data_IF_871154568493
#
_entry.id   IF_871154568493
#
_cell.length_a   1.000
_cell.length_b   1.000
_cell.length_c   1.000
_cell.angle_alpha   90.00
_cell.angle_beta   90.00
_cell.angle_gamma   90.00
#
_symmetry.space_group_name_H-M   'P 1'
#
loop_
_entity.id
_entity.type
_entity.pdbx_description
1 polymer ?
#
# COMPACT_ATOMS: atom_id res chain seq x y z
N UNK A 1 -2.35 -16.12 -15.65
CA UNK A 1 -2.82 -15.39 -14.01
C UNK A 1 -4.24 -14.79 -14.51
N UNK A 2 -4.78 -15.21 -13.91
CA UNK A 2 -6.12 -14.54 -13.45
C UNK A 2 -6.50 -13.56 -13.25
N UNK A 3 -7.38 -12.33 -13.48
CA UNK A 3 -6.79 -11.18 -12.71
C UNK A 3 -8.47 -11.12 -12.74
N UNK A 4 -9.17 -10.73 -11.31
CA UNK A 4 -10.41 -10.36 -11.23
C UNK A 4 -10.80 -8.90 -11.00
N UNK A 5 -11.54 -8.14 -11.50
CA UNK A 5 -12.49 -7.00 -11.23
C UNK A 5 -13.02 -7.10 -10.13
N UNK A 6 -12.98 -6.30 -9.79
CA UNK A 6 -14.20 -6.18 -8.20
C UNK A 6 -14.46 -4.67 -8.40
N UNK A 7 -15.53 -4.36 -8.20
CA UNK A 7 -17.05 -3.80 -7.66
C UNK A 7 -16.94 -3.55 -5.91
N UNK A 8 -17.30 -2.47 -5.77
CA UNK A 8 -17.84 -1.94 -4.03
C UNK A 8 -18.43 -2.95 -3.45
N UNK A 9 -19.32 -3.75 -4.09
CA UNK A 9 -19.86 -4.53 -3.20
C UNK A 9 -19.34 -5.74 -3.34
N UNK A 10 -18.55 -6.32 -4.10
CA UNK A 10 -17.41 -7.25 -4.01
C UNK A 10 -16.87 -7.68 -2.54
N UNK A 11 -17.29 -9.04 -2.39
CA UNK A 11 -17.09 -9.58 -0.82
C UNK A 11 -15.47 -9.60 -0.88
N UNK A 12 -14.73 -9.77 0.14
CA UNK A 12 -13.57 -9.92 0.35
C UNK A 12 -13.67 -10.73 1.33
N UNK A 13 -12.48 -12.17 1.38
CA UNK A 13 -12.19 -12.86 2.38
C UNK A 13 -11.41 -12.27 3.41
N UNK A 14 -11.19 -10.99 3.27
CA UNK A 14 -10.06 -10.12 4.05
C UNK A 14 -10.13 -9.07 4.97
N UNK A 15 -9.93 -9.34 5.94
CA UNK A 15 -9.40 -7.79 6.69
C UNK A 15 -7.96 -7.40 7.11
N UNK A 16 -7.68 -6.39 7.07
CA UNK A 16 -6.23 -6.21 7.50
C UNK A 16 -5.85 -6.26 9.52
N UNK A 17 -5.31 -7.62 9.25
CA UNK A 17 -5.28 -8.15 10.62
C UNK A 17 -3.31 -7.83 11.27
N UNK A 18 -2.86 -6.78 10.49
CA UNK A 18 -1.60 -6.45 10.53
C UNK A 18 -0.44 -7.29 10.71
N UNK A 19 -0.92 -8.48 10.42
CA UNK A 19 -0.21 -9.36 9.93
C UNK A 19 1.24 -9.46 9.33
N UNK A 20 1.70 -8.05 8.92
CA UNK A 20 3.12 -7.55 8.39
C UNK A 20 3.24 -8.25 7.06
N UNK A 21 2.64 -9.27 6.10
CA UNK A 21 2.99 -9.66 4.89
C UNK A 21 3.13 -8.80 3.94
N UNK A 22 2.05 -7.32 3.43
CA UNK A 22 2.68 -6.23 2.90
C UNK A 22 3.65 -5.83 3.10
N UNK A 23 4.71 -6.02 4.34
CA UNK A 23 5.89 -5.77 4.80
C UNK A 23 7.20 -6.05 3.84
N UNK A 24 7.03 -7.06 3.55
CA UNK A 24 8.57 -7.96 2.89
C UNK A 24 8.46 -8.04 1.49
N UNK A 25 9.16 -7.94 0.97
CA UNK A 25 9.94 -8.18 -0.45
C UNK A 25 8.90 -7.63 -2.10
N UNK A 26 8.33 -6.20 -1.35
CA UNK A 26 7.37 -5.19 -2.07
C UNK A 26 8.45 -4.58 -2.73
N UNK A 27 7.62 -3.46 -3.78
CA UNK A 27 8.24 -2.23 -4.31
C UNK A 27 7.17 -1.32 -3.84
N UNK A 28 7.00 -0.33 -2.98
CA UNK A 28 6.10 0.72 -3.10
C UNK A 28 7.00 2.37 -3.39
N UNK A 29 6.23 2.42 -3.48
CA UNK A 29 6.43 4.17 -4.49
C UNK A 29 5.60 5.03 -3.76
N UNK A 30 6.00 6.49 -3.39
CA UNK A 30 5.65 7.35 -2.82
C UNK A 30 5.31 8.61 -3.96
N UNK A 31 4.37 8.90 -3.42
CA UNK A 31 3.69 10.53 -3.90
C UNK A 31 4.55 11.54 -2.52
N UNK A 32 4.28 12.57 -3.29
CA UNK A 32 4.64 13.82 -2.29
C UNK A 32 3.80 13.85 -0.96
N UNK A 33 2.34 13.64 -0.86
CA UNK A 33 1.33 13.41 -0.30
C UNK A 33 1.75 12.27 0.55
N UNK A 34 1.88 11.32 0.78
CA UNK A 34 2.46 9.94 1.37
C UNK A 34 3.82 10.04 1.95
N UNK A 35 4.89 10.65 1.34
CA UNK A 35 5.81 11.06 2.02
C UNK A 35 5.95 11.80 3.54
N UNK A 36 5.00 12.79 2.67
CA UNK A 36 4.66 14.12 3.85
C UNK A 36 3.77 12.88 5.41
N UNK A 37 2.71 12.30 4.71
CA UNK A 37 2.19 11.11 5.99
C UNK A 37 2.97 10.59 6.62
N UNK A 38 3.81 9.68 6.03
CA UNK A 38 5.03 9.14 6.94
C UNK A 38 5.83 9.43 7.82
N UNK A 39 6.40 11.01 7.14
CA UNK A 39 6.98 11.75 7.97
C UNK A 39 6.32 12.20 9.44
N UNK A 40 4.86 12.59 9.16
CA UNK A 40 4.52 13.15 10.30
C UNK A 40 4.18 12.15 10.93
N UNK A 41 3.93 11.05 10.74
CA UNK A 41 3.83 9.76 11.70
C UNK A 41 4.88 9.71 12.63
N UNK A 42 6.27 9.66 11.51
CA UNK A 42 6.97 9.53 12.05
C UNK A 42 7.86 10.53 13.00
N UNK A 43 6.90 11.88 13.67
CA UNK A 43 7.21 12.76 13.77
C UNK A 43 8.73 13.32 13.66
N UNK A 44 9.50 13.27 12.29
CA UNK A 44 10.63 14.03 11.77
C UNK A 44 10.15 14.56 10.56
N UNK A 45 11.02 15.35 10.42
CA UNK A 45 11.26 15.82 8.61
C UNK A 45 10.63 15.02 7.56
N UNK A 46 9.81 15.75 6.18
CA UNK A 46 9.70 14.57 4.66
C UNK A 46 11.12 14.49 4.74
N UNK A 47 12.53 15.84 4.58
CA UNK A 47 14.01 15.63 4.15
C UNK A 47 14.38 14.28 5.30
N UNK A 48 14.16 13.99 6.46
CA UNK A 48 14.58 12.91 7.22
C UNK A 48 14.14 11.71 6.77
N UNK A 49 13.34 11.87 6.93
CA UNK A 49 12.52 10.65 6.41
C UNK A 49 13.02 9.92 4.90
N UNK A 50 13.18 10.89 3.84
CA UNK A 50 13.29 10.30 2.60
C UNK A 50 14.71 10.23 2.63
N UNK A 51 15.60 10.37 3.06
CA UNK A 51 16.90 10.26 3.38
C UNK A 51 17.53 9.07 4.11
N UNK A 52 16.74 8.85 5.18
CA UNK A 52 16.80 7.40 6.08
C UNK A 52 16.04 5.83 5.57
N UNK A 53 14.82 6.36 5.23
CA UNK A 53 13.76 5.46 4.93
C UNK A 53 13.14 5.24 3.55
N UNK A 54 13.91 6.16 2.32
CA UNK A 54 13.74 6.08 0.93
C UNK A 54 14.98 5.94 -0.11
N UNK A 55 14.85 5.52 -0.96
CA UNK A 55 15.61 5.71 -2.37
C UNK A 55 15.25 6.75 -3.45
N UNK A 56 16.00 6.75 -4.39
CA UNK A 56 15.34 7.34 -5.77
C UNK A 56 15.14 8.96 -5.31
N UNK A 57 15.51 9.61 -4.39
CA UNK A 57 14.86 10.84 -3.94
C UNK A 57 13.53 11.24 -3.13
N UNK A 58 13.81 9.52 -2.70
CA UNK A 58 12.30 9.39 -2.06
C UNK A 58 10.93 9.48 -2.65
N UNK A 59 11.19 8.89 -3.88
CA UNK A 59 10.63 8.77 -4.55
C UNK A 59 9.97 6.68 -4.13
N UNK A 60 10.96 6.00 -3.82
CA UNK A 60 10.95 4.71 -3.32
C UNK A 60 11.07 4.64 -2.11
N UNK A 61 10.43 3.46 -1.62
CA UNK A 61 10.58 3.54 0.36
C UNK A 61 11.50 2.10 0.39
N UNK A 62 12.43 1.92 1.14
CA UNK A 62 13.47 1.10 1.52
C UNK A 62 12.71 -0.21 2.02
N UNK A 63 13.32 -1.58 1.72
CA UNK A 63 13.22 -2.70 1.77
C UNK A 63 14.51 -2.89 1.90
N UNK A 64 15.01 -2.84 3.76
CA UNK A 64 16.41 -2.76 3.84
C UNK A 64 16.59 -4.30 4.90
N UNK A 65 15.36 -4.35 5.62
CA UNK A 65 15.44 -4.85 6.96
C UNK A 65 15.84 -6.10 6.92
N UNK A 66 15.47 -7.06 8.20
CA UNK A 66 15.86 -8.64 8.30
C UNK A 66 14.94 -9.26 7.04
N UNK A 67 15.14 -10.16 6.38
CA UNK A 67 15.12 -11.14 5.60
C UNK A 67 14.05 -12.02 6.32
N UNK A 68 13.06 -11.91 5.94
CA UNK A 68 11.65 -13.30 5.78
C UNK A 68 12.52 -14.47 5.72
N UNK A 69 11.33 -15.99 6.12
CA UNK A 69 12.29 -17.13 5.48
C UNK A 69 12.54 -17.33 3.84
N UNK A 70 11.55 -16.40 3.36
CA UNK A 70 12.09 -16.41 1.94
C UNK A 70 12.83 -15.93 1.23
N UNK A 71 13.33 -15.06 2.03
CA UNK A 71 15.13 -14.34 1.92
C UNK A 71 14.28 -12.97 1.30
N UNK A 72 13.18 -12.54 1.55
CA UNK A 72 12.47 -11.25 1.18
C UNK A 72 12.74 -10.37 2.55
N UNK A 73 13.55 -9.04 2.07
CA UNK A 73 13.61 -8.16 2.81
C UNK A 73 12.38 -7.28 3.52
N UNK A 74 12.23 -7.17 4.72
CA UNK A 74 11.49 -5.95 5.16
C UNK A 74 11.43 -4.84 4.90
N UNK A 75 10.31 -3.95 5.11
CA UNK A 75 9.97 -2.53 4.47
C UNK A 75 10.99 -2.28 6.15
N UNK A 76 11.70 -0.90 5.44
CA UNK A 76 12.72 -0.24 6.56
C UNK A 76 11.57 0.36 7.89
N UNK A 77 10.29 0.22 7.91
CA UNK A 77 9.38 0.65 8.83
C UNK A 77 8.78 -0.89 9.98
N UNK A 78 8.88 -1.43 9.19
CA UNK A 78 8.70 -2.74 9.52
C UNK A 78 9.53 -3.50 11.24
N UNK A 79 8.62 -3.41 12.32
CA UNK A 79 8.79 -4.44 13.68
C UNK A 79 8.76 -5.51 14.00
N UNK A 80 9.29 -6.49 13.88
CA UNK A 80 9.18 -7.84 14.41
C UNK A 80 8.19 -7.46 15.65
N UNK A 81 7.36 -8.17 15.55
CA UNK A 81 5.79 -8.71 16.48
C UNK A 81 5.16 -7.04 16.47
N UNK A 82 5.09 -6.31 15.92
CA UNK A 82 4.41 -5.09 16.12
C UNK A 82 3.61 -4.64 14.59
N UNK A 83 4.32 -5.57 13.45
CA UNK A 83 4.18 -5.12 11.95
C UNK A 83 4.60 -3.44 11.81
N UNK A 84 3.37 -2.31 10.66
CA UNK A 84 4.73 -1.44 10.40
C UNK A 84 4.27 -0.44 11.54
N UNK A 85 5.40 0.09 12.11
CA UNK A 85 5.77 1.00 12.93
C UNK A 85 5.02 2.50 12.35
N UNK A 86 4.52 2.84 11.30
CA UNK A 86 4.10 4.25 10.79
C UNK A 86 2.46 3.42 10.56
N UNK A 87 1.85 2.83 10.88
CA UNK A 87 0.39 2.29 9.89
C UNK A 87 -0.34 3.53 9.70
N UNK A 88 -0.63 4.29 10.15
CA UNK A 88 -1.40 5.05 10.02
C UNK A 88 -1.57 5.91 9.26
N UNK A 89 0.02 6.17 8.43
CA UNK A 89 0.46 7.22 7.69
C UNK A 89 1.37 6.27 6.84
N UNK A 90 1.00 5.09 6.07
CA UNK A 90 1.13 4.08 5.52
C UNK A 90 0.90 4.42 4.28
N UNK A 91 1.10 4.48 3.59
CA UNK A 91 1.13 4.75 1.64
C UNK A 91 -0.10 3.90 1.04
N UNK A 92 -0.93 4.25 0.01
CA UNK A 92 -1.98 3.96 -0.46
C UNK A 92 -1.87 2.45 -1.17
N UNK A 93 -0.80 1.73 -1.32
CA UNK A 93 -0.10 0.70 -2.35
C UNK A 93 -0.24 -0.06 -0.82
N UNK A 94 0.18 0.16 0.60
CA UNK A 94 0.14 -0.49 1.39
C UNK A 94 -1.33 -0.57 2.15
N UNK A 95 -2.19 -0.16 1.81
CA UNK A 95 -3.79 0.58 2.58
C UNK A 95 -4.60 -0.65 1.64
N UNK A 96 -4.13 -1.01 -0.33
CA UNK A 96 -4.70 -1.53 -0.77
C UNK A 96 -4.21 -2.96 -0.85
N UNK A 97 -3.34 -3.19 0.00
CA UNK A 97 -2.64 -4.51 -0.48
C UNK A 97 -3.92 -5.46 0.19
N UNK A 98 -3.90 -6.90 -0.64
CA UNK A 98 -3.72 -7.17 -1.79
C UNK A 98 -3.94 -6.54 -3.15
N UNK A 99 -4.83 -5.67 -3.25
CA UNK A 99 -5.43 -5.63 -4.46
C UNK A 99 -4.50 -4.40 -5.04
N UNK A 100 -4.71 -4.57 -6.84
CA UNK A 100 -4.21 -3.52 -7.14
C UNK A 100 -5.05 -2.55 -7.48
N UNK A 101 -4.96 -0.85 -8.20
CA UNK A 101 -5.90 0.14 -8.50
C UNK A 101 -5.47 0.30 -9.87
N UNK A 102 -6.19 0.43 -10.82
CA UNK A 102 -6.41 0.81 -12.01
C UNK A 102 -7.55 2.02 -12.29
N UNK A 103 -7.03 2.78 -13.33
CA UNK A 103 -7.40 4.35 -13.45
C UNK A 103 -7.58 3.94 -15.13
N UNK A 104 -9.15 3.70 -15.74
CA UNK A 104 -9.45 3.30 -17.00
C UNK A 104 -10.81 4.46 -17.13
N UNK A 105 -10.77 5.42 -18.05
CA UNK A 105 -11.63 5.73 -18.56
C UNK A 105 -12.27 7.23 -17.21
N UNK A 106 -11.09 8.04 -16.38
CA UNK A 106 -11.13 8.16 -15.05
C UNK A 106 -12.12 7.86 -14.08
N UNK A 107 -12.03 6.56 -14.19
CA UNK A 107 -13.09 5.49 -13.16
C UNK A 107 -11.83 4.62 -12.67
N UNK A 108 -11.73 4.62 -11.37
CA UNK A 108 -11.37 3.71 -10.81
C UNK A 108 -11.51 1.98 -10.64
N UNK A 109 -11.03 1.25 -11.05
CA UNK A 109 -11.04 -0.06 -10.50
C UNK A 109 -10.15 -0.79 -10.05
N UNK A 110 -10.21 -1.54 -9.04
CA UNK A 110 -9.67 -2.14 -8.26
C UNK A 110 -9.68 -3.64 -8.84
N UNK A 111 -8.44 -4.71 -8.78
CA UNK A 111 -8.34 -5.69 -9.29
C UNK A 111 -7.62 -6.88 -8.34
N UNK A 112 -7.61 -8.28 -7.91
CA UNK A 112 -6.73 -8.73 -7.42
C UNK A 112 -6.15 -10.19 -8.49
N UNK A 113 -4.95 -10.12 -8.07
CA UNK A 113 -4.18 -11.52 -8.90
C UNK A 113 -3.71 -12.12 -8.51
N UNK A 114 -4.44 -13.01 -8.86
CA UNK A 114 -4.11 -14.98 -8.56
C UNK A 114 -5.64 -15.04 -7.26
N UNK A 115 -5.78 -16.54 -6.92
CA UNK A 115 -6.84 -17.24 -6.81
C UNK A 115 -6.74 -17.26 -5.03
N UNK A 116 -5.82 -16.47 -4.30
CA UNK A 116 -5.71 -16.89 -2.82
C UNK A 116 -5.22 -15.12 -2.53
N UNK A 117 -5.58 -14.36 -1.92
CA UNK A 117 -5.08 -13.39 -0.80
C UNK A 117 -3.80 -13.97 -0.02
N UNK A 118 -2.63 -12.92 -0.16
CA UNK A 118 -1.29 -14.04 0.37
C UNK A 118 -1.70 -14.18 1.92
N UNK A 119 -2.21 -12.89 2.60
CA UNK A 119 -2.66 -12.50 3.94
C UNK A 119 -3.50 -13.71 4.46
N UNK A 120 -4.50 -14.14 3.51
CA UNK A 120 -5.04 -15.72 3.90
C UNK A 120 -3.82 -16.89 4.46
N UNK A 121 -3.14 -17.11 3.57
CA UNK A 121 -2.29 -17.99 3.31
C UNK A 121 -1.05 -18.03 4.45
N UNK A 122 -0.53 -17.03 4.89
CA UNK A 122 0.23 -17.05 5.96
C UNK A 122 -0.24 -16.71 7.16
N UNK A 123 -1.42 -16.66 7.07
CA UNK A 123 -1.86 -16.00 8.65
C UNK A 123 -3.48 -16.31 8.70
N UNK A 124 -3.98 -17.61 9.71
CA UNK A 124 -5.18 -18.54 9.43
C UNK A 124 -5.95 -17.52 10.19
N UNK A 125 -5.29 -16.98 11.56
CA UNK A 125 -6.57 -15.89 12.41
C UNK A 125 -7.62 -15.17 11.60
N UNK A 126 -6.62 -14.89 10.78
CA UNK A 126 -8.00 -13.55 9.40
C UNK A 126 -8.92 -14.65 8.69
N UNK A 127 -9.20 -15.91 8.99
CA UNK A 127 -10.20 -16.64 8.06
C UNK A 127 -11.18 -16.74 9.13
N UNK A 128 -11.23 -16.29 10.32
CA UNK A 128 -12.21 -16.33 11.48
C UNK A 128 -12.49 -14.66 11.41
N UNK A 129 -11.96 -13.62 10.49
CA UNK A 129 -12.22 -12.40 10.73
C UNK A 129 -13.75 -12.00 9.90
N UNK A 130 -14.54 -11.30 10.03
CA UNK A 130 -15.95 -10.96 9.09
C UNK A 130 -15.29 -10.43 8.02
N UNK A 131 -16.16 -10.90 6.64
CA UNK A 131 -15.95 -10.77 4.74
C UNK A 131 -16.68 -9.53 5.28
N UNK A 132 -15.88 -8.31 4.24
CA UNK A 132 -16.14 -7.35 3.90
C UNK A 132 -16.40 -7.11 2.26
N UNK A 133 -17.28 -6.16 2.40
CA UNK A 133 -17.14 -5.51 0.61
C UNK A 133 -16.14 -4.70 0.77
N UNK A 134 -15.72 -5.09 -0.73
CA UNK A 134 -14.85 -3.76 -0.99
C UNK A 134 -14.78 -2.30 -0.53
N UNK A 135 -15.95 -1.64 -0.69
CA UNK A 135 -16.18 -0.32 -0.07
C UNK A 135 -15.91 -0.29 1.83
N UNK A 136 -16.63 -1.62 2.22
CA UNK A 136 -16.22 -1.34 3.73
C UNK A 136 -14.67 -1.33 3.74
N UNK A 137 -14.07 -2.42 3.31
CA UNK A 137 -12.79 -2.47 3.01
C UNK A 137 -11.74 -1.11 3.21
N UNK A 138 -11.70 -0.39 1.63
CA UNK A 138 -11.51 0.77 1.77
C UNK A 138 -11.31 1.62 2.50
N UNK A 139 -13.07 2.06 3.12
CA UNK A 139 -13.32 2.87 4.79
C UNK A 139 -12.64 2.67 5.62
N UNK A 140 -12.36 0.79 5.80
CA UNK A 140 -11.87 1.05 7.11
C UNK A 140 -10.39 1.11 7.04
N UNK A 141 -9.71 0.85 5.73
CA UNK A 141 -8.26 1.51 5.22
C UNK A 141 -7.97 3.00 5.17
N UNK A 142 -8.94 3.65 5.02
CA UNK A 142 -9.19 5.22 4.76
C UNK A 142 -8.40 5.41 3.82
N UNK A 143 -8.51 4.76 2.86
CA UNK A 143 -7.47 4.76 1.58
C UNK A 143 -8.74 6.18 1.04
N UNK A 144 -9.50 6.73 0.72
CA UNK A 144 -9.96 7.70 -0.14
C UNK A 144 -8.85 9.38 -0.03
N UNK A 145 -8.56 9.63 1.37
CA UNK A 145 -7.43 11.07 0.87
C UNK A 145 -6.07 10.30 -0.07
N UNK A 146 -6.07 9.24 0.54
CA UNK A 146 -4.79 8.70 -0.52
C UNK A 146 -4.76 8.33 -1.98
N UNK A 147 -6.07 7.87 -2.38
CA UNK A 147 -6.63 7.95 -3.56
C UNK A 147 -6.49 9.08 -4.30
N UNK A 148 -7.42 10.13 -3.58
CA UNK A 148 -7.55 11.28 -4.18
C UNK A 148 -6.30 12.33 -4.61
N UNK A 149 -5.20 12.06 -3.22
CA UNK A 149 -3.82 12.35 -3.87
C UNK A 149 -2.95 11.93 -4.59
N UNK A 150 -3.24 10.10 -5.05
CA UNK A 150 -2.78 9.85 -5.73
C UNK A 150 -3.18 10.36 -7.52
N UNK A 151 -4.51 9.97 -7.46
CA UNK A 151 -5.13 10.67 -8.36
C UNK A 151 -4.29 12.22 -9.11
N UNK A 152 -4.31 13.25 -7.97
CA UNK A 152 -3.53 14.50 -8.42
C UNK A 152 -2.51 14.26 -8.86
N UNK A 153 -1.57 13.51 -8.39
CA UNK A 153 -0.29 13.46 -8.66
C UNK A 153 0.07 13.02 -9.58
N UNK A 154 -0.65 12.03 -10.29
CA UNK A 154 -0.51 11.51 -11.62
C UNK A 154 -1.07 12.34 -12.79
N UNK A 155 -1.83 13.20 -12.30
CA UNK A 155 -2.30 14.28 -13.18
C UNK A 155 -0.97 15.49 -13.71
N UNK A 156 -0.28 15.91 -12.43
CA UNK A 156 0.90 16.61 -12.46
C UNK A 156 1.84 15.54 -13.43
N UNK A 157 2.26 14.12 -12.80
CA UNK A 157 2.87 13.51 -13.68
C UNK A 157 3.10 13.64 -15.10
N UNK A 158 1.61 13.61 -15.84
CA UNK A 158 1.15 13.52 -16.81
C UNK A 158 1.40 15.04 -17.64
N UNK A 159 1.00 15.94 -16.98
CA UNK A 159 1.14 17.65 -17.34
C UNK A 159 2.76 17.73 -17.65
N UNK A 160 3.33 17.41 -16.86
CA UNK A 160 4.86 17.39 -16.71
C UNK A 160 5.46 16.39 -18.15
N UNK A 161 5.81 15.48 -18.03
CA UNK A 161 5.70 14.55 -19.17
C UNK A 161 4.95 15.34 -20.87
N UNK A 162 4.32 15.94 -21.14
CA UNK A 162 3.72 16.18 -22.39
C UNK A 162 4.38 17.79 -22.53
N UNK A 163 4.93 18.09 -21.58
CA UNK A 163 5.77 19.15 -21.76
C UNK A 163 7.06 18.87 -22.16
N UNK A 164 7.80 17.80 -21.44
CA UNK A 164 8.68 17.16 -21.87
C UNK A 164 9.38 16.71 -23.22
N UNK A 165 8.29 16.42 -23.93
CA UNK A 165 8.30 15.83 -25.55
C UNK A 165 7.28 16.77 -26.29
#
# INVERSE_FOLDING_TARGET
MQVTKLNTQSILPLTCSRSGTCCFGKTVMLNPWELLSFSKEKKITSREFRDLYCEFGGIRLRFNGKPDKKGQQACSQYVDNIGCSVHLGRPLACRLYPLGRQIQSNKAHYIHQGDTFPCLTDCSEVLDLPKLSLGEYLKGQEADPFEKAQDEYLIVMQNIADIAF
#
